data_IF_745931904363
#
_entry.id   IF_745931904363
#
_cell.length_a   1.000
_cell.length_b   1.000
_cell.length_c   1.000
_cell.angle_alpha   90.00
_cell.angle_beta   90.00
_cell.angle_gamma   90.00
#
_symmetry.space_group_name_H-M   'P 1'
#
loop_
_entity.id
_entity.type
_entity.pdbx_description
1 polymer ?
#
# COMPACT_ATOMS: atom_id res chain seq x y z
N UNK A 1 -43.93 47.28 -35.40
CA UNK A 1 -43.26 48.08 -34.50
C UNK A 1 -42.53 46.05 -33.85
N UNK A 2 -41.36 45.69 -34.64
CA UNK A 2 -40.07 44.82 -33.87
C UNK A 2 -40.86 44.27 -32.71
N UNK A 3 -40.19 42.81 -32.76
CA UNK A 3 -39.18 42.06 -31.74
C UNK A 3 -40.08 41.37 -30.78
N UNK A 4 -39.84 39.86 -30.20
CA UNK A 4 -38.71 39.06 -30.66
C UNK A 4 -39.30 37.41 -29.93
N UNK A 5 -38.71 36.36 -30.05
CA UNK A 5 -37.91 34.95 -29.79
C UNK A 5 -39.90 34.32 -29.82
N UNK A 6 -39.59 33.45 -30.56
CA UNK A 6 -38.77 31.79 -30.08
C UNK A 6 -38.10 31.19 -28.67
N UNK A 7 -39.48 30.15 -28.57
CA UNK A 7 -39.14 28.90 -27.79
C UNK A 7 -39.52 28.05 -28.43
N UNK A 8 -38.51 27.17 -28.53
CA UNK A 8 -38.67 25.40 -29.81
C UNK A 8 -39.10 24.81 -28.27
N UNK A 9 -40.51 24.10 -28.98
CA UNK A 9 -40.25 22.79 -30.20
C UNK A 9 -39.75 21.42 -28.90
N UNK A 10 -41.37 20.48 -28.82
CA UNK A 10 -41.03 19.40 -28.86
C UNK A 10 -40.67 18.11 -27.54
N UNK A 11 -42.12 17.84 -27.14
CA UNK A 11 -41.94 16.62 -26.40
C UNK A 11 -40.77 15.39 -27.35
N UNK A 12 -40.16 14.59 -26.58
CA UNK A 12 -39.83 13.19 -27.39
C UNK A 12 -39.80 12.32 -26.22
N UNK A 13 -40.68 11.69 -26.23
CA UNK A 13 -41.20 10.08 -25.59
C UNK A 13 -40.30 9.65 -24.08
N UNK A 14 -40.85 9.45 -23.19
CA UNK A 14 -41.43 8.43 -23.21
C UNK A 14 -40.67 7.03 -23.63
N UNK A 15 -40.10 5.82 -22.56
CA UNK A 15 -40.17 4.78 -22.66
C UNK A 15 -38.99 3.81 -22.34
N UNK A 16 -38.80 3.45 -20.97
CA UNK A 16 -38.60 1.99 -20.21
C UNK A 16 -37.26 1.61 -20.43
N UNK A 17 -36.13 1.33 -19.63
CA UNK A 17 -36.02 0.19 -18.94
C UNK A 17 -35.46 0.33 -17.94
N UNK A 18 -35.69 -0.61 -16.79
CA UNK A 18 -35.58 -0.79 -15.87
C UNK A 18 -33.86 -1.69 -16.22
N UNK A 19 -33.09 -1.72 -15.85
CA UNK A 19 -31.63 -2.54 -15.38
C UNK A 19 -30.44 -1.68 -14.87
N UNK A 20 -30.04 -2.17 -13.73
CA UNK A 20 -29.21 -2.55 -12.54
C UNK A 20 -27.94 -1.30 -13.57
N UNK A 21 -27.58 -0.40 -12.06
CA UNK A 21 -26.27 0.33 -12.23
C UNK A 21 -25.31 -0.64 -12.25
N UNK A 22 -24.91 -1.40 -13.55
CA UNK A 22 -23.75 -1.94 -13.53
C UNK A 22 -23.16 -1.60 -12.59
N UNK A 23 -22.20 -2.69 -12.12
CA UNK A 23 -21.05 -2.83 -11.00
C UNK A 23 -19.92 -2.39 -12.66
N UNK A 24 -19.15 -1.36 -11.76
CA UNK A 24 -18.15 -1.09 -12.42
C UNK A 24 -17.09 -2.15 -12.02
N UNK A 25 -16.90 -3.11 -12.58
CA UNK A 25 -15.42 -3.67 -12.94
C UNK A 25 -14.51 -2.70 -13.02
N UNK A 26 -13.89 -2.09 -11.99
CA UNK A 26 -12.68 -1.48 -12.38
C UNK A 26 -11.73 -2.63 -13.04
N UNK A 27 -11.80 -2.67 -14.21
CA UNK A 27 -10.36 -3.29 -14.63
C UNK A 27 -9.30 -2.78 -13.72
N UNK A 28 -8.63 -3.73 -12.92
CA UNK A 28 -7.44 -4.04 -12.43
C UNK A 28 -6.50 -3.24 -13.30
N UNK A 29 -5.77 -1.96 -12.62
CA UNK A 29 -4.67 -1.56 -13.75
C UNK A 29 -3.81 -2.73 -13.77
N UNK A 30 -3.53 -3.55 -14.49
CA UNK A 30 -2.18 -4.87 -14.64
C UNK A 30 -1.20 -4.05 -14.48
N UNK A 31 -0.84 -3.03 -14.71
CA UNK A 31 0.72 -1.84 -14.72
C UNK A 31 1.02 -1.15 -13.62
N UNK A 32 0.41 -1.40 -12.72
CA UNK A 32 0.03 -0.35 -11.25
C UNK A 32 1.40 -1.11 -10.64
N UNK A 33 2.53 -0.63 -10.18
CA UNK A 33 3.40 -0.91 -8.88
C UNK A 33 2.90 -1.72 -8.10
N UNK A 34 2.65 -3.03 -7.74
CA UNK A 34 1.74 -3.97 -6.56
C UNK A 34 2.28 -2.80 -5.47
N UNK A 35 1.64 -2.75 -4.44
CA UNK A 35 1.90 -2.20 -2.85
C UNK A 35 1.31 -3.16 -2.03
N UNK A 36 2.36 -3.19 -1.27
CA UNK A 36 1.82 -4.31 0.06
C UNK A 36 0.27 -3.74 0.77
N UNK A 37 -0.45 -5.06 0.81
CA UNK A 37 -1.11 -4.15 1.27
C UNK A 37 -1.70 -3.75 2.71
N UNK A 38 -2.69 -2.92 2.89
CA UNK A 38 -2.21 -1.80 4.30
C UNK A 38 -2.53 -2.99 5.64
N UNK A 39 -4.28 -3.57 4.86
CA UNK A 39 -3.86 -4.88 6.22
C UNK A 39 -2.86 -5.40 6.32
N UNK A 40 -1.95 -5.90 5.61
CA UNK A 40 -1.07 -6.48 6.21
C UNK A 40 0.00 -5.69 6.56
N UNK A 41 -0.32 -4.55 7.20
CA UNK A 41 0.52 -4.03 7.54
C UNK A 41 0.13 -3.09 8.88
N UNK A 42 1.18 -3.07 10.02
CA UNK A 42 0.99 -2.01 11.56
C UNK A 42 1.18 -1.03 10.84
N UNK A 43 0.46 0.03 11.92
CA UNK A 43 1.02 1.45 11.87
C UNK A 43 1.62 1.70 13.32
N UNK A 44 2.83 1.30 13.37
CA UNK A 44 3.23 1.89 14.67
C UNK A 44 3.68 3.47 14.93
N UNK A 45 3.38 3.84 16.01
CA UNK A 45 3.38 5.31 16.11
C UNK A 45 4.17 5.71 17.31
N UNK A 46 5.56 6.44 17.57
CA UNK A 46 6.07 6.94 18.54
C UNK A 46 5.72 8.19 19.33
N UNK A 47 6.44 8.37 20.63
CA UNK A 47 6.02 9.12 21.31
C UNK A 47 5.76 10.82 20.98
N UNK A 48 7.05 10.71 19.73
CA UNK A 48 7.01 11.94 19.07
C UNK A 48 6.17 12.45 18.05
N UNK A 49 5.14 11.13 17.60
CA UNK A 49 3.82 10.70 16.65
C UNK A 49 4.62 10.88 15.17
N UNK A 50 5.81 10.10 15.09
CA UNK A 50 6.72 9.90 13.90
C UNK A 50 5.85 8.15 13.60
N UNK A 51 5.69 8.15 12.45
CA UNK A 51 4.47 6.87 11.91
C UNK A 51 5.75 5.62 11.26
N UNK A 52 5.82 4.38 11.21
CA UNK A 52 6.41 3.59 11.21
C UNK A 52 5.25 2.44 10.73
N UNK A 53 5.68 1.52 9.42
CA UNK A 53 4.92 0.97 9.02
C UNK A 53 5.50 -0.28 8.84
N UNK A 54 5.01 -1.69 9.76
CA UNK A 54 5.69 -2.52 10.11
C UNK A 54 4.75 -3.63 9.52
N UNK A 55 5.82 -4.66 8.25
CA UNK A 55 5.42 -5.95 7.95
C UNK A 55 5.57 -7.41 9.11
N UNK A 56 4.37 -7.63 9.64
CA UNK A 56 4.67 -8.73 10.40
C UNK A 56 4.76 -10.06 9.66
N UNK A 57 6.18 -10.48 10.65
CA UNK A 57 6.04 -12.19 9.58
C UNK A 57 6.36 -13.27 11.02
N UNK A 58 6.25 -14.68 10.47
CA UNK A 58 6.04 -15.70 11.00
C UNK A 58 6.88 -16.85 10.89
N UNK A 59 7.85 -17.56 10.89
CA UNK A 59 8.47 -18.49 10.68
C UNK A 59 8.40 -19.68 12.41
N UNK A 60 8.47 -20.81 11.43
CA UNK A 60 8.43 -21.89 12.63
C UNK A 60 9.27 -22.41 13.27
N UNK A 61 10.64 -22.04 12.23
CA UNK A 61 11.83 -22.38 13.14
C UNK A 61 12.61 -21.22 13.21
N UNK A 62 14.24 -20.77 13.96
CA UNK A 62 15.12 -20.37 14.20
C UNK A 62 15.18 -18.84 13.95
N UNK A 63 14.25 -17.73 13.73
CA UNK A 63 14.00 -16.29 13.99
C UNK A 63 12.93 -15.73 14.41
N UNK A 64 12.47 -16.77 15.05
CA UNK A 64 10.60 -16.51 15.95
C UNK A 64 9.92 -15.27 15.17
N UNK A 65 8.76 -15.15 15.54
CA UNK A 65 8.01 -13.89 14.86
C UNK A 65 8.55 -12.37 15.26
N UNK A 66 8.24 -11.87 14.21
CA UNK A 66 8.74 -10.41 14.75
C UNK A 66 8.12 -9.89 13.29
N UNK A 67 9.22 -8.47 13.28
CA UNK A 67 8.23 -6.74 12.60
C UNK A 67 9.50 -6.63 11.83
N UNK A 68 9.02 -6.59 10.29
CA UNK A 68 10.28 -5.58 9.54
C UNK A 68 9.51 -4.21 9.19
N UNK A 69 10.33 -3.15 9.62
CA UNK A 69 10.24 -1.89 9.32
C UNK A 69 10.12 -1.93 7.47
N UNK A 70 9.25 -1.31 6.81
CA UNK A 70 9.01 -1.24 5.49
C UNK A 70 9.83 -0.17 4.58
N UNK A 71 10.22 0.66 5.64
CA UNK A 71 10.86 1.68 5.32
C UNK A 71 11.98 2.06 6.59
N UNK A 72 13.37 2.24 6.24
CA UNK A 72 14.24 2.87 7.17
C UNK A 72 14.39 4.46 7.74
N UNK A 73 12.93 5.64 7.14
CA UNK A 73 12.33 6.64 7.13
C UNK A 73 11.25 6.42 7.89
N UNK A 74 11.01 7.67 8.65
CA UNK A 74 9.46 7.41 9.22
C UNK A 74 9.14 9.46 9.23
N UNK A 75 7.55 9.15 8.14
CA UNK A 75 7.39 10.61 8.39
C UNK A 75 6.74 11.14 9.81
N UNK A 76 6.89 12.31 10.41
CA UNK A 76 6.81 12.84 11.31
C UNK A 76 5.44 14.29 11.54
N UNK A 77 5.17 14.40 12.42
CA UNK A 77 4.43 15.88 12.44
C UNK A 77 5.56 16.94 12.36
N UNK A 78 4.62 18.09 11.02
CA UNK A 78 5.76 19.31 10.31
C UNK A 78 5.78 19.01 10.00
N UNK A 79 5.96 17.87 8.80
CA UNK A 79 6.38 17.26 7.68
C UNK A 79 8.10 17.19 7.85
N UNK A 80 8.16 16.90 8.49
CA UNK A 80 9.69 16.38 8.91
C UNK A 80 9.55 14.45 8.61
N UNK A 81 11.19 14.31 7.82
CA UNK A 81 11.37 12.87 8.27
C UNK A 81 12.38 12.06 9.21
N UNK A 82 12.58 11.15 9.64
CA UNK A 82 13.39 11.34 10.43
C UNK A 82 13.98 9.49 10.20
N UNK A 83 14.85 9.07 10.84
CA UNK A 83 15.91 7.70 10.21
C UNK A 83 14.87 6.97 11.44
N UNK A 84 14.62 5.35 11.21
CA UNK A 84 14.37 4.71 12.13
C UNK A 84 15.69 4.67 12.53
N UNK A 85 15.29 3.39 14.05
CA UNK A 85 16.77 3.36 14.35
C UNK A 85 17.58 2.69 13.70
N UNK A 86 19.30 2.58 13.22
CA UNK A 86 20.28 1.61 13.21
C UNK A 86 20.16 0.18 13.46
N UNK A 87 20.21 -0.57 13.13
CA UNK A 87 19.94 -2.06 13.22
C UNK A 87 18.62 -2.21 13.35
N UNK A 88 17.49 -1.71 12.84
CA UNK A 88 16.14 -2.22 12.99
C UNK A 88 15.98 -2.95 11.39
N UNK A 89 15.34 -4.50 11.91
CA UNK A 89 15.25 -5.27 10.69
C UNK A 89 14.25 -3.95 9.81
N UNK A 90 14.56 -4.61 8.60
CA UNK A 90 13.96 -3.97 7.22
C UNK A 90 13.59 -4.24 5.81
N UNK A 91 12.14 -4.67 5.36
CA UNK A 91 12.48 -4.99 3.82
C UNK A 91 13.40 -4.65 2.80
N UNK A 92 14.78 -5.33 2.56
CA UNK A 92 15.64 -4.51 1.45
C UNK A 92 14.70 -4.56 0.16
N UNK A 93 14.36 -5.65 -0.31
CA UNK A 93 13.79 -6.28 -1.33
C UNK A 93 12.21 -6.84 -1.18
N UNK A 94 11.18 -6.67 -1.94
CA UNK A 94 10.00 -7.38 -1.98
C UNK A 94 9.87 -8.03 -3.51
N UNK A 95 9.54 -9.57 -3.42
CA UNK A 95 9.16 -10.11 -4.80
C UNK A 95 7.62 -10.31 -4.03
N UNK A 96 6.57 -10.21 -5.35
CA UNK A 96 5.21 -11.03 -4.92
C UNK A 96 5.68 -12.14 -5.42
N UNK A 97 5.25 -13.33 -4.80
CA UNK A 97 5.02 -14.57 -5.46
C UNK A 97 3.49 -14.40 -6.04
N UNK A 98 2.67 -14.11 -5.03
CA UNK A 98 1.39 -14.65 -5.84
C UNK A 98 0.50 -13.13 -4.98
N UNK A 99 -0.95 -13.19 -4.96
CA UNK A 99 -1.74 -12.43 -4.37
C UNK A 99 -1.55 -12.45 -3.08
N UNK A 100 -1.33 -13.03 -2.41
CA UNK A 100 -1.28 -13.85 -0.70
C UNK A 100 -0.07 -13.96 0.14
N UNK A 101 1.51 -13.52 -0.70
CA UNK A 101 2.82 -14.40 -0.57
C UNK A 101 3.57 -12.77 -0.80
N UNK A 102 4.43 -12.41 -0.41
CA UNK A 102 5.89 -12.57 -1.17
C UNK A 102 6.94 -12.93 -0.39
N UNK A 103 8.25 -12.88 -1.23
CA UNK A 103 9.23 -13.07 -1.18
C UNK A 103 10.19 -11.84 -0.52
N UNK A 104 10.82 -11.71 0.38
CA UNK A 104 11.53 -10.60 1.14
C UNK A 104 12.83 -10.90 1.76
N UNK A 105 13.51 -10.00 0.88
CA UNK A 105 15.25 -9.98 1.45
C UNK A 105 14.81 -9.10 2.71
N UNK A 106 15.47 -9.74 3.80
CA UNK A 106 15.44 -8.93 5.03
C UNK A 106 16.93 -8.22 5.19
N UNK A 107 16.69 -7.23 5.63
CA UNK A 107 18.05 -6.12 5.42
C UNK A 107 18.06 -5.41 7.18
N UNK A 108 19.09 -4.98 7.58
CA UNK A 108 19.09 -3.75 8.46
C UNK A 108 19.17 -2.22 8.11
N UNK A 109 18.29 -1.42 8.91
CA UNK A 109 18.51 -0.05 8.80
C UNK A 109 19.23 0.71 8.89
N UNK A 110 20.36 1.73 7.97
CA UNK A 110 21.51 2.36 8.62
C UNK A 110 21.49 3.39 7.60
N UNK A 111 21.04 4.81 8.91
CA UNK A 111 21.16 6.25 8.46
C UNK A 111 19.85 5.93 6.95
N UNK A 112 18.77 5.84 7.47
CA UNK A 112 17.37 6.34 6.88
C UNK A 112 17.42 5.17 5.18
N UNK A 113 18.37 4.58 5.17
CA UNK A 113 18.37 3.19 4.22
C UNK A 113 18.48 1.63 4.67
N UNK A 114 17.66 1.12 3.98
CA UNK A 114 17.80 -0.44 4.51
C UNK A 114 18.76 -1.48 3.07
N UNK A 115 19.60 -1.76 4.18
CA UNK A 115 20.55 -2.59 3.52
C UNK A 115 20.46 -4.23 3.67
N UNK A 116 20.31 -5.00 2.39
CA UNK A 116 20.35 -6.42 3.19
C UNK A 116 21.83 -7.08 4.14
N UNK A 117 20.93 -7.67 5.34
CA UNK A 117 22.11 -8.40 5.83
C UNK A 117 22.69 -9.60 5.16
N UNK A 118 24.01 -9.86 5.51
CA UNK A 118 24.81 -10.72 5.40
C UNK A 118 25.14 -12.04 6.58
N UNK A 119 25.14 -13.16 6.19
CA UNK A 119 24.65 -13.67 5.10
C UNK A 119 23.01 -12.83 4.41
N UNK A 120 22.91 -13.10 3.17
CA UNK A 120 21.29 -12.81 2.47
C UNK A 120 20.07 -13.61 3.51
N UNK A 121 19.16 -13.03 3.68
CA UNK A 121 17.95 -14.09 4.51
C UNK A 121 16.78 -13.64 3.53
N UNK A 122 16.74 -14.30 3.07
CA UNK A 122 15.00 -14.11 2.35
C UNK A 122 13.96 -15.14 3.41
N UNK A 123 12.45 -14.71 3.43
CA UNK A 123 11.34 -14.38 4.35
C UNK A 123 10.07 -14.42 3.43
N UNK A 124 9.78 -15.86 3.14
CA UNK A 124 8.17 -15.85 2.74
C UNK A 124 6.97 -15.40 4.12
N UNK A 125 6.63 -14.41 3.11
CA UNK A 125 5.36 -13.76 4.10
C UNK A 125 4.22 -13.49 3.77
N UNK A 126 3.18 -14.02 3.93
CA UNK A 126 1.43 -14.42 4.13
C UNK A 126 0.82 -12.79 4.18
N UNK A 127 0.09 -12.21 2.96
CA UNK A 127 -0.54 -10.84 3.22
C UNK A 127 -2.16 -11.25 3.78
N UNK A 128 -2.74 -10.55 4.59
CA UNK A 128 -4.01 -10.09 4.58
C UNK A 128 -4.87 -9.44 3.41
N UNK A 129 -5.53 -9.89 3.10
CA UNK A 129 -6.62 -9.61 2.25
C UNK A 129 -7.61 -8.40 2.84
#
# INVERSE_FOLDING_TARGET
>A
MLWLKLILFILLSEISERTMCSASSAKENENAPRTLPQDSLINDKDPNGCLRQLLPFFEDVEMGNGFLDVNCTKPCKGGKTEDVVTGNLCVATLIFLNDDKVDVTVGSCNHGSCKPISPTKHLTVSLSK
#
